data_IF_674738009161
#
_entry.id   IF_674738009161
#
_cell.length_a   1.000
_cell.length_b   1.000
_cell.length_c   1.000
_cell.angle_alpha   90.00
_cell.angle_beta   90.00
_cell.angle_gamma   90.00
#
_symmetry.space_group_name_H-M   'P 1'
#
loop_
_entity.id
_entity.type
_entity.pdbx_description
1 polymer ?
#
# COMPACT_ATOMS: atom_id res chain seq x y z
N UNK A 1 -4.00 -9.20 3.07
CA UNK A 1 -3.00 -8.02 3.48
C UNK A 1 -3.89 -6.56 2.86
N UNK A 2 -3.96 -5.62 3.48
CA UNK A 2 -4.53 -4.21 3.38
C UNK A 2 -4.16 -3.20 1.76
N UNK A 3 -4.29 -2.77 1.26
CA UNK A 3 -3.79 -2.28 -0.01
C UNK A 3 -2.71 -0.96 0.35
N UNK A 4 -3.47 0.10 1.19
CA UNK A 4 -2.28 1.10 2.07
C UNK A 4 -1.07 0.33 2.55
N UNK A 5 -1.04 -0.92 3.04
CA UNK A 5 0.17 -1.42 3.56
C UNK A 5 1.08 -1.50 2.32
N UNK A 6 0.18 -2.24 1.08
CA UNK A 6 0.97 -2.38 0.37
C UNK A 6 1.88 -1.55 -0.62
N UNK A 7 1.51 -0.37 -0.28
CA UNK A 7 1.38 0.82 -1.48
C UNK A 7 3.03 1.63 -0.21
N UNK A 8 2.64 1.92 0.93
CA UNK A 8 3.78 1.95 2.06
C UNK A 8 4.90 0.98 1.78
N UNK A 9 4.69 -0.28 1.76
CA UNK A 9 6.32 -1.30 1.62
C UNK A 9 6.75 -0.98 0.40
N UNK A 10 6.10 -1.08 -1.09
CA UNK A 10 6.15 -0.68 -2.34
C UNK A 10 7.12 0.49 -2.48
N UNK A 11 6.61 1.69 -1.83
CA UNK A 11 7.23 3.07 -1.71
C UNK A 11 7.81 3.97 -0.69
N UNK A 12 8.16 2.59 -0.18
CA UNK A 12 9.36 2.96 1.27
C UNK A 12 8.41 4.40 1.70
N UNK A 13 7.47 4.00 2.26
CA UNK A 13 6.63 5.32 2.87
C UNK A 13 5.78 5.20 4.34
N UNK A 14 6.49 5.45 5.37
CA UNK A 14 5.55 5.23 6.69
C UNK A 14 3.80 5.56 6.23
N UNK A 15 2.89 5.07 6.69
CA UNK A 15 1.23 5.65 7.14
C UNK A 15 1.44 6.84 7.60
N UNK A 16 2.24 7.35 8.38
CA UNK A 16 2.10 9.60 8.35
C UNK A 16 2.78 9.68 7.09
N UNK A 17 3.77 9.64 6.22
CA UNK A 17 3.83 10.09 5.10
C UNK A 17 2.60 9.88 4.02
N UNK A 18 1.56 8.90 4.29
CA UNK A 18 0.72 8.51 3.09
C UNK A 18 -0.50 9.21 3.67
N UNK A 19 -0.28 9.54 4.94
CA UNK A 19 -1.70 10.75 5.74
C UNK A 19 -1.54 12.04 5.30
N UNK A 20 0.02 12.18 5.48
CA UNK A 20 0.22 13.54 4.87
C UNK A 20 0.07 14.23 3.20
N UNK A 21 0.36 12.77 2.52
CA UNK A 21 -0.44 12.83 1.06
C UNK A 21 -1.21 13.41 0.70
N UNK A 22 -1.77 12.96 1.52
CA UNK A 22 -3.36 12.62 1.24
C UNK A 22 -4.23 13.92 2.24
N UNK A 23 -3.73 14.53 2.95
CA UNK A 23 -4.20 16.08 3.90
C UNK A 23 -4.66 15.47 4.84
N UNK A 24 -4.57 14.57 5.64
CA UNK A 24 -5.48 13.95 6.77
C UNK A 24 -4.65 13.34 7.67
N UNK A 25 -4.94 13.31 8.92
CA UNK A 25 -4.34 12.67 10.01
C UNK A 25 -3.80 10.99 9.98
N UNK A 26 -2.85 10.99 10.40
CA UNK A 26 -2.36 9.25 10.89
C UNK A 26 -3.80 8.50 11.08
N UNK A 27 -4.46 8.84 12.42
CA UNK A 27 -5.47 8.10 12.63
C UNK A 27 -6.46 7.65 11.91
N UNK A 28 -7.04 8.97 11.28
CA UNK A 28 -8.12 8.47 10.25
C UNK A 28 -7.45 7.56 9.17
N UNK A 29 -6.03 7.22 8.82
CA UNK A 29 -5.46 6.20 8.18
C UNK A 29 -5.51 4.87 8.64
N UNK A 30 -4.75 4.85 10.32
CA UNK A 30 -5.18 3.80 10.71
C UNK A 30 -6.76 3.17 11.36
N UNK A 31 -7.82 4.20 11.02
CA UNK A 31 -9.17 3.50 10.98
C UNK A 31 -9.03 2.60 9.78
N UNK A 32 -8.89 3.07 8.42
CA UNK A 32 -8.85 2.21 7.40
C UNK A 32 -8.34 0.96 7.66
N UNK A 33 -6.90 0.67 7.59
CA UNK A 33 -6.00 -0.21 7.73
C UNK A 33 -6.08 -0.93 8.91
N UNK A 34 -6.62 -0.43 10.13
CA UNK A 34 -6.31 -1.14 11.46
C UNK A 34 -7.47 -2.54 11.52
N UNK A 35 -8.00 -2.09 13.29
CA UNK A 35 -9.16 -3.51 13.59
C UNK A 35 -10.24 -2.84 13.01
N UNK A 36 -10.52 -1.51 12.82
CA UNK A 36 -11.87 -0.98 12.35
C UNK A 36 -12.54 -1.37 10.44
N UNK A 37 -11.42 -1.64 10.08
CA UNK A 37 -10.99 -1.70 8.45
C UNK A 37 -12.37 -1.09 7.94
N UNK A 38 -12.28 0.38 8.08
CA UNK A 38 -13.47 0.85 7.37
C UNK A 38 -12.70 1.52 5.59
N UNK A 39 -13.86 1.15 5.34
CA UNK A 39 -13.97 1.84 3.61
C UNK A 39 -12.96 3.03 3.88
N UNK A 40 -12.35 3.46 2.74
CA UNK A 40 -11.50 4.47 2.67
C UNK A 40 -12.58 5.13 1.70
N UNK A 41 -12.41 6.40 2.24
CA UNK A 41 -13.77 7.64 1.43
C UNK A 41 -13.40 7.84 0.19
N UNK A 42 -14.51 7.57 -0.92
CA UNK A 42 -14.22 8.01 -2.28
C UNK A 42 -13.10 9.03 -2.88
N UNK A 43 -13.20 10.30 -1.86
CA UNK A 43 -11.87 11.02 -1.98
C UNK A 43 -10.58 10.69 -1.90
N UNK A 44 -10.71 10.14 -0.98
CA UNK A 44 -9.31 9.40 -0.74
C UNK A 44 -8.70 8.25 -1.47
N UNK A 45 -9.93 7.45 -2.19
CA UNK A 45 -9.60 6.49 -3.36
C UNK A 45 -9.05 7.36 -4.39
N UNK A 46 -9.83 8.47 -4.89
CA UNK A 46 -9.60 8.97 -6.53
C UNK A 46 -7.89 9.61 -6.23
N UNK A 47 -7.74 10.30 -5.05
CA UNK A 47 -6.29 10.74 -4.57
C UNK A 47 -5.37 9.53 -4.11
N UNK A 48 -5.69 8.51 -3.65
CA UNK A 48 -4.28 7.15 -3.66
C UNK A 48 -4.21 7.21 -5.20
N UNK A 49 -5.36 6.46 -6.09
CA UNK A 49 -5.49 6.03 -7.16
C UNK A 49 -4.54 6.76 -8.09
N UNK A 50 -4.61 8.17 -7.91
CA UNK A 50 -3.39 9.58 -8.98
C UNK A 50 -2.25 9.14 -8.25
N UNK A 51 -1.94 9.37 -6.88
CA UNK A 51 -0.85 9.54 -6.20
C UNK A 51 -0.20 7.96 -6.36
N UNK A 52 -0.81 7.00 -6.57
CA UNK A 52 0.11 5.97 -6.48
C UNK A 52 0.26 5.11 -8.05
N UNK A 53 -0.44 5.90 -9.05
CA UNK A 53 -0.77 4.88 -9.96
C UNK A 53 -1.86 3.52 -10.13
N UNK A 54 -2.60 3.65 -9.31
CA UNK A 54 -2.95 2.12 -9.24
C UNK A 54 -4.49 2.49 -9.34
N UNK A 55 -5.27 1.33 -9.72
CA UNK A 55 -6.56 1.29 -9.89
C UNK A 55 -7.41 1.21 -8.36
N UNK A 56 -8.33 1.84 -8.95
CA UNK A 56 -9.63 2.34 -7.92
C UNK A 56 -10.09 0.82 -7.20
N UNK A 57 -10.24 0.01 -7.74
CA UNK A 57 -10.84 -1.19 -6.96
C UNK A 57 -10.13 -2.01 -6.20
N UNK A 58 -8.49 -1.37 -6.37
CA UNK A 58 -7.47 -2.18 -5.70
C UNK A 58 -7.81 -1.34 -4.08
N UNK A 59 -7.75 -0.25 -4.20
CA UNK A 59 -7.76 0.61 -3.04
C UNK A 59 -8.89 0.07 -2.15
N UNK A 60 -10.63 -0.29 -2.86
CA UNK A 60 -11.37 -0.47 -2.41
C UNK A 60 -11.42 -1.99 -1.60
N UNK A 61 -10.40 -2.41 -2.27
CA UNK A 61 -10.38 -4.25 -2.07
C UNK A 61 -11.51 -4.99 -2.78
N UNK A 62 -11.72 -4.46 -4.12
CA UNK A 62 -12.48 -5.12 -5.19
C UNK A 62 -11.56 -5.81 -6.11
N UNK A 63 -10.36 -5.57 -5.71
CA UNK A 63 -9.31 -5.95 -6.76
C UNK A 63 -8.29 -7.22 -5.56
N UNK A 64 -8.17 -7.74 -6.08
CA UNK A 64 -7.14 -9.06 -5.39
C UNK A 64 -6.01 -8.89 -5.23
N UNK A 65 -5.30 -9.34 -4.44
CA UNK A 65 -3.66 -8.91 -4.43
C UNK A 65 -3.31 -10.26 -5.83
N UNK A 66 -2.54 -10.09 -6.49
CA UNK A 66 -1.70 -10.62 -7.53
C UNK A 66 -0.71 -11.61 -6.57
N UNK A 67 0.24 -12.55 -6.87
CA UNK A 67 1.04 -13.29 -6.79
C UNK A 67 2.21 -12.27 -7.21
N UNK A 68 2.16 -11.44 -8.19
CA UNK A 68 3.38 -10.77 -8.38
C UNK A 68 3.72 -9.49 -7.38
N UNK A 69 2.25 -9.08 -7.21
CA UNK A 69 2.32 -7.60 -6.17
C UNK A 69 3.01 -8.50 -4.89
N UNK A 70 2.56 -9.70 -4.54
CA UNK A 70 3.29 -10.25 -3.35
C UNK A 70 4.44 -10.46 -3.48
N UNK A 71 5.15 -10.88 -4.37
CA UNK A 71 6.76 -11.36 -4.71
C UNK A 71 7.22 -9.89 -4.93
N UNK A 72 6.74 -8.43 -5.51
CA UNK A 72 6.93 -7.54 -5.25
C UNK A 72 7.50 -7.11 -4.12
N UNK A 73 6.62 -7.14 -3.26
CA UNK A 73 6.51 -6.29 -2.08
C UNK A 73 7.48 -7.39 -1.42
N UNK A 74 7.44 -8.44 -1.27
CA UNK A 74 8.85 -9.43 -0.28
C UNK A 74 10.30 -8.99 -1.13
N UNK A 75 10.38 -8.98 -2.40
CA UNK A 75 11.25 -7.90 -3.07
C UNK A 75 11.93 -7.20 -2.56
N UNK A 76 11.23 -6.06 -2.48
CA UNK A 76 11.30 -4.38 -1.74
C UNK A 76 11.58 -4.79 -0.60
N UNK A 77 11.10 -5.68 0.93
CA UNK A 77 11.59 -5.98 2.29
C UNK A 77 13.04 -6.40 1.88
N UNK A 78 13.54 -7.23 1.47
CA UNK A 78 14.09 -8.29 1.98
C UNK A 78 15.86 -7.27 0.86
N UNK A 79 15.77 -6.76 -0.03
CA UNK A 79 15.97 -5.55 -0.49
C UNK A 79 16.69 -4.60 0.44
N UNK A 80 15.75 -3.85 0.91
CA UNK A 80 15.71 -3.05 2.17
C UNK A 80 16.66 -3.87 3.49
N UNK A 81 16.55 -4.59 3.50
CA UNK A 81 17.01 -5.74 4.55
C UNK A 81 18.51 -5.73 4.56
N UNK A 82 18.60 -6.43 3.18
CA UNK A 82 20.47 -6.48 2.64
C UNK A 82 21.36 -5.62 2.47
N UNK A 83 20.60 -4.28 1.85
CA UNK A 83 21.20 -2.83 0.93
C UNK A 83 21.79 -3.71 -0.55
N UNK A 84 20.39 -4.56 -0.78
CA UNK A 84 21.16 -4.85 -2.59
C UNK A 84 19.42 -4.98 -3.04
N UNK A 85 19.47 -5.54 -4.77
CA UNK A 85 18.92 -6.09 -5.25
C UNK A 85 18.42 -7.37 -5.08
N UNK A 86 17.00 -7.44 -4.72
CA UNK A 86 16.70 -9.43 -4.53
C UNK A 86 15.81 -9.48 -6.03
N UNK A 87 15.82 -10.51 -6.34
CA UNK A 87 14.58 -11.32 -7.29
C UNK A 87 14.56 -12.33 -6.76
N UNK A 88 13.72 -12.73 -6.77
CA UNK A 88 12.49 -14.27 -5.95
C UNK A 88 12.45 -14.83 -7.67
N UNK A 89 12.98 -15.58 -7.59
CA UNK A 89 12.33 -16.84 -8.79
C UNK A 89 12.32 -18.18 -8.29
N UNK A 90 11.13 -19.01 -8.95
CA UNK A 90 11.07 -20.35 -8.42
C UNK A 90 11.70 -21.01 -9.82
N UNK A 91 11.89 -22.41 -9.38
CA UNK A 91 12.65 -23.30 -10.72
C UNK A 91 11.39 -24.61 -10.43
#
# INVERSE_FOLDING_TARGET
MHPLKYLAEVNDLSMNQIAKSLGITRQTVNEWVGKRNKPVPDKQVKKLSQLYNVKEGFIKGDIEFTDEMILNMYETRISKKLGRKVKITFK
#
